data_IF_424002985399
#
_entry.id   IF_424002985399
#
_cell.length_a   1.000
_cell.length_b   1.000
_cell.length_c   1.000
_cell.angle_alpha   90.00
_cell.angle_beta   90.00
_cell.angle_gamma   90.00
#
_symmetry.space_group_name_H-M   'P 1'
#
loop_
_entity.id
_entity.type
_entity.pdbx_description
1 polymer ?
#
# COMPACT_ATOMS: atom_id res chain seq x y z
N UNK A 1 18.97 -53.77 51.68
CA UNK A 1 18.83 -54.06 49.72
C UNK A 1 17.20 -53.84 49.29
N UNK A 2 16.98 -53.06 48.59
CA UNK A 2 15.67 -52.63 48.05
C UNK A 2 15.59 -53.84 47.03
N UNK A 3 14.73 -54.68 46.77
CA UNK A 3 14.11 -56.05 46.62
C UNK A 3 14.22 -55.70 44.76
N UNK A 4 14.09 -56.89 44.09
CA UNK A 4 14.74 -56.22 42.66
C UNK A 4 13.10 -55.97 42.24
N UNK A 5 12.06 -56.32 42.78
CA UNK A 5 10.67 -55.69 42.43
C UNK A 5 10.62 -54.32 43.11
N UNK A 6 10.79 -53.87 43.59
CA UNK A 6 11.23 -52.25 43.78
C UNK A 6 12.05 -51.36 42.64
N UNK A 7 12.76 -52.03 42.26
CA UNK A 7 13.71 -51.48 41.05
C UNK A 7 12.95 -51.52 40.08
N UNK A 8 12.41 -52.96 39.37
CA UNK A 8 11.88 -52.97 38.78
C UNK A 8 9.74 -51.60 38.38
N UNK A 9 9.45 -51.70 39.72
CA UNK A 9 8.64 -50.89 39.94
C UNK A 9 9.57 -49.40 39.41
N UNK A 10 10.04 -48.54 40.03
CA UNK A 10 11.11 -47.24 39.28
C UNK A 10 11.35 -47.54 38.40
N UNK A 11 11.59 -48.05 37.61
CA UNK A 11 12.47 -48.27 36.16
C UNK A 11 10.80 -48.17 35.17
N UNK A 12 9.72 -48.72 35.66
CA UNK A 12 8.33 -48.55 35.21
C UNK A 12 7.97 -47.66 34.93
N UNK A 13 7.97 -47.03 36.43
CA UNK A 13 7.36 -45.52 36.58
C UNK A 13 7.82 -44.45 35.88
N UNK A 14 9.69 -44.47 35.49
CA UNK A 14 10.11 -43.28 34.96
C UNK A 14 9.94 -43.59 33.57
N UNK A 15 9.81 -45.05 33.22
CA UNK A 15 9.17 -44.65 31.03
C UNK A 15 8.06 -44.09 30.98
N UNK A 16 7.34 -44.45 31.89
CA UNK A 16 5.43 -44.24 31.97
C UNK A 16 5.43 -42.64 31.60
N UNK A 17 6.34 -41.70 32.55
CA UNK A 17 6.74 -40.02 32.67
C UNK A 17 6.84 -39.74 31.64
N UNK A 18 8.05 -40.45 30.76
CA UNK A 18 9.13 -40.01 29.80
C UNK A 18 7.96 -40.34 28.40
N UNK A 19 6.79 -41.33 28.55
CA UNK A 19 5.83 -41.65 27.42
C UNK A 19 4.98 -40.46 27.64
N UNK A 20 4.54 -40.11 28.88
CA UNK A 20 3.52 -39.44 29.09
C UNK A 20 3.92 -37.69 28.38
N UNK A 21 5.20 -37.44 28.75
CA UNK A 21 6.13 -36.38 27.98
C UNK A 21 5.71 -36.28 26.79
N UNK A 22 6.66 -37.59 25.71
CA UNK A 22 6.03 -37.75 24.36
C UNK A 22 4.69 -37.73 23.54
N UNK A 23 4.01 -38.18 24.56
CA UNK A 23 2.27 -38.34 24.13
C UNK A 23 1.86 -36.20 23.98
N UNK A 24 2.25 -35.73 24.98
CA UNK A 24 1.91 -34.06 25.30
C UNK A 24 2.44 -33.78 24.22
N UNK A 25 4.09 -33.67 24.09
CA UNK A 25 4.58 -33.20 23.05
C UNK A 25 4.28 -33.03 20.95
N UNK A 26 4.25 -34.36 21.20
CA UNK A 26 3.55 -34.82 19.73
C UNK A 26 1.78 -34.45 19.66
N UNK A 27 1.17 -34.28 20.70
CA UNK A 27 -0.39 -33.80 20.73
C UNK A 27 -0.11 -32.20 20.38
N UNK A 28 0.19 -31.91 20.75
CA UNK A 28 1.05 -29.85 21.20
C UNK A 28 1.25 -30.04 19.72
N UNK A 29 2.04 -30.22 18.83
CA UNK A 29 2.60 -30.40 17.35
C UNK A 29 1.32 -30.81 16.08
N UNK A 30 0.26 -31.50 16.54
CA UNK A 30 -0.20 -32.01 15.70
C UNK A 30 -1.72 -31.02 15.81
N UNK A 31 -1.48 -30.43 16.60
CA UNK A 31 -2.64 -28.99 17.22
C UNK A 31 -1.90 -27.92 16.50
N UNK A 32 -0.80 -27.67 16.77
CA UNK A 32 -0.17 -26.38 15.61
C UNK A 32 -0.17 -26.69 14.23
N UNK A 33 0.04 -28.04 13.84
CA UNK A 33 0.36 -28.40 12.17
C UNK A 33 -1.75 -28.32 12.09
N UNK A 34 -2.78 -28.82 12.77
CA UNK A 34 -3.86 -28.49 12.21
C UNK A 34 -3.79 -26.75 12.18
N UNK A 35 -4.13 -26.05 13.26
CA UNK A 35 -3.82 -24.61 12.91
C UNK A 35 -3.39 -23.87 11.98
N UNK A 36 -1.93 -24.25 11.98
CA UNK A 36 -0.98 -23.60 10.38
C UNK A 36 -2.12 -23.76 9.04
N UNK A 37 -2.72 -25.59 9.02
CA UNK A 37 -3.48 -25.76 7.44
C UNK A 37 -5.15 -25.10 7.24
N UNK A 38 -5.26 -24.38 8.42
CA UNK A 38 -6.63 -23.92 8.85
C UNK A 38 -6.78 -22.37 8.17
N UNK A 39 -4.75 -21.88 8.55
CA UNK A 39 -4.91 -20.29 9.15
C UNK A 39 -4.51 -20.22 7.86
N UNK A 40 -3.09 -20.56 6.98
CA UNK A 40 -2.20 -20.62 5.77
C UNK A 40 -3.08 -19.97 4.48
N UNK A 41 -4.44 -20.53 4.28
CA UNK A 41 -5.51 -20.05 3.29
C UNK A 41 -5.72 -18.49 3.78
N UNK A 42 -5.48 -18.04 4.84
CA UNK A 42 -6.10 -16.74 5.03
C UNK A 42 -4.81 -15.68 5.14
N UNK A 43 -5.57 -14.26 4.28
CA UNK A 43 -4.48 -13.12 4.55
C UNK A 43 -4.08 -13.26 6.49
N UNK A 44 -2.82 -12.32 6.52
CA UNK A 44 -2.47 -11.65 7.82
C UNK A 44 -3.51 -10.54 8.35
N UNK A 45 -4.34 -10.09 7.68
CA UNK A 45 -5.39 -9.29 7.73
C UNK A 45 -6.32 -9.85 8.63
N UNK A 46 -6.90 -11.07 8.50
CA UNK A 46 -7.76 -12.17 9.09
C UNK A 46 -7.16 -12.58 10.47
N UNK A 47 -5.86 -12.92 10.45
CA UNK A 47 -5.95 -13.86 11.82
C UNK A 47 -5.78 -12.29 12.87
N UNK A 48 -6.29 -12.98 14.08
CA UNK A 48 -5.94 -12.55 14.92
C UNK A 48 -4.31 -12.69 15.30
N UNK A 49 -3.98 -12.21 16.61
CA UNK A 49 -2.56 -11.77 17.44
C UNK A 49 -2.14 -13.34 17.29
N UNK A 50 -3.14 -13.98 18.45
CA UNK A 50 -3.23 -15.47 18.77
C UNK A 50 -2.76 -16.93 17.74
N UNK A 51 -3.22 -16.16 16.75
CA UNK A 51 -3.69 -17.71 15.50
C UNK A 51 -2.37 -16.93 14.68
N UNK A 52 -1.91 -16.06 15.02
CA UNK A 52 -0.78 -15.51 14.12
C UNK A 52 0.76 -16.30 14.89
N UNK A 53 0.62 -15.97 16.14
CA UNK A 53 1.58 -16.57 17.07
C UNK A 53 1.52 -18.21 16.76
N UNK A 54 0.39 -18.42 16.70
CA UNK A 54 0.73 -20.22 17.05
C UNK A 54 0.62 -20.90 15.37
N UNK A 55 0.47 -20.57 14.20
CA UNK A 55 1.64 -20.38 12.98
C UNK A 55 2.61 -19.94 12.98
N UNK A 56 3.14 -18.93 13.71
CA UNK A 56 5.04 -18.79 13.33
C UNK A 56 5.33 -19.72 14.42
N UNK A 57 4.67 -19.71 15.27
CA UNK A 57 5.56 -21.21 16.12
C UNK A 57 5.75 -22.39 15.80
N UNK A 58 4.87 -23.25 14.79
CA UNK A 58 4.77 -24.17 13.86
C UNK A 58 5.75 -23.83 12.63
N UNK A 59 6.07 -22.44 12.30
CA UNK A 59 7.09 -22.50 11.29
C UNK A 59 8.20 -22.54 11.99
N UNK A 60 8.60 -21.92 12.81
CA UNK A 60 9.81 -21.97 13.59
C UNK A 60 9.99 -23.68 14.43
N UNK A 61 9.18 -24.44 14.69
CA UNK A 61 9.11 -26.02 15.12
C UNK A 61 9.72 -26.54 13.52
N UNK A 62 9.23 -26.66 12.04
CA UNK A 62 9.62 -27.43 11.20
C UNK A 62 10.61 -26.62 10.09
N UNK A 63 11.22 -25.22 10.68
CA UNK A 63 12.46 -24.80 10.48
C UNK A 63 13.86 -25.76 11.62
N UNK A 64 13.23 -25.89 12.54
CA UNK A 64 14.25 -26.18 13.44
C UNK A 64 14.42 -27.78 13.34
N UNK A 65 13.20 -28.70 12.94
CA UNK A 65 13.08 -30.11 12.35
C UNK A 65 14.28 -30.18 11.41
N UNK A 66 14.21 -28.97 10.56
CA UNK A 66 14.94 -28.87 9.06
C UNK A 66 16.57 -28.50 9.20
N UNK A 67 16.94 -28.04 10.46
CA UNK A 67 17.88 -27.62 10.60
C UNK A 67 18.42 -26.11 9.83
N UNK A 68 17.22 -25.49 9.32
CA UNK A 68 16.98 -24.36 9.24
C UNK A 68 16.69 -22.95 10.09
N UNK A 69 17.03 -21.87 9.89
CA UNK A 69 17.15 -21.03 10.89
C UNK A 69 15.42 -20.57 10.39
N UNK A 70 15.10 -19.96 11.54
CA UNK A 70 13.53 -19.97 11.12
C UNK A 70 13.22 -18.11 10.49
N UNK A 71 12.67 -18.20 9.94
CA UNK A 71 12.52 -16.86 9.11
C UNK A 71 10.90 -16.50 9.73
N UNK A 72 11.10 -15.68 10.77
CA UNK A 72 10.03 -15.11 11.57
C UNK A 72 9.52 -13.79 11.86
N UNK A 73 8.76 -12.95 11.60
CA UNK A 73 8.52 -11.89 11.90
C UNK A 73 7.10 -11.41 12.62
N UNK A 74 7.59 -10.51 13.68
CA UNK A 74 6.75 -10.28 14.72
C UNK A 74 5.44 -10.00 14.46
N UNK A 75 4.09 -10.33 14.60
CA UNK A 75 2.70 -9.72 14.63
C UNK A 75 2.55 -8.29 13.75
N UNK A 76 3.52 -7.52 14.64
CA UNK A 76 3.25 -6.17 14.78
C UNK A 76 3.85 -5.45 13.18
N UNK A 77 4.84 -6.40 13.10
CA UNK A 77 5.59 -5.92 11.63
C UNK A 77 4.96 -6.58 10.44
N UNK A 78 4.34 -7.58 10.84
CA UNK A 78 3.69 -8.47 9.77
C UNK A 78 2.72 -7.19 9.40
N UNK A 79 1.65 -6.90 9.86
CA UNK A 79 0.53 -5.71 10.67
C UNK A 79 1.56 -4.90 9.50
N UNK A 80 2.16 -4.28 9.73
CA UNK A 80 2.86 -2.84 9.50
C UNK A 80 3.49 -3.02 7.99
N UNK A 81 3.87 -4.24 7.35
CA UNK A 81 4.20 -4.44 5.89
C UNK A 81 2.67 -5.27 5.13
N UNK A 82 1.96 -5.63 5.57
CA UNK A 82 0.83 -5.50 4.73
C UNK A 82 0.13 -4.16 4.98
N UNK A 83 0.01 -2.87 5.92
CA UNK A 83 -0.68 -1.95 5.39
C UNK A 83 0.25 -0.95 4.04
N UNK A 84 1.84 -1.04 4.24
CA UNK A 84 2.36 -0.65 3.32
C UNK A 84 2.22 -1.11 2.21
N UNK A 85 2.22 -2.38 1.96
CA UNK A 85 1.65 -3.39 0.58
C UNK A 85 0.36 -3.16 0.13
N UNK A 86 -0.57 -2.54 1.25
CA UNK A 86 -1.81 -2.13 0.59
C UNK A 86 -1.82 -0.83 -0.07
N UNK A 87 -1.09 0.16 0.87
CA UNK A 87 -1.07 1.43 0.03
C UNK A 87 -0.56 1.92 -1.00
N UNK A 88 0.97 0.89 -1.43
CA UNK A 88 1.65 0.65 -2.54
C UNK A 88 0.40 0.18 -3.63
N UNK A 89 -0.45 -0.85 -3.44
CA UNK A 89 -1.50 -1.41 -4.20
C UNK A 89 -2.57 -0.42 -4.44
N UNK A 90 -2.93 0.36 -3.66
CA UNK A 90 -3.76 1.33 -3.17
C UNK A 90 -3.54 2.48 -4.92
N UNK A 91 -1.98 3.00 -4.59
CA UNK A 91 -1.44 3.93 -5.51
C UNK A 91 -1.10 3.17 -6.66
N UNK A 92 -0.60 2.44 -7.03
CA UNK A 92 -0.87 1.88 -8.49
C UNK A 92 -2.03 1.78 -9.28
N UNK A 93 -2.94 1.49 -8.53
CA UNK A 93 -4.12 1.22 -9.24
C UNK A 93 -4.86 2.61 -9.42
N UNK A 94 -4.47 3.22 -8.17
CA UNK A 94 -4.84 5.24 -8.81
C UNK A 94 -4.07 5.47 -9.96
N UNK A 95 -3.16 5.24 -10.09
CA UNK A 95 -2.04 5.58 -11.23
C UNK A 95 -2.58 4.49 -12.67
N UNK A 96 -3.04 3.36 -12.39
CA UNK A 96 -3.44 3.11 -13.74
C UNK A 96 -5.01 3.43 -14.38
N UNK A 97 -5.79 3.60 -13.34
CA UNK A 97 -6.75 4.49 -13.41
C UNK A 97 -6.36 6.11 -13.84
N UNK A 98 -5.93 6.82 -13.40
CA UNK A 98 -5.04 7.94 -14.06
C UNK A 98 -5.18 8.05 -15.62
N UNK A 99 -3.73 6.96 -15.58
CA UNK A 99 -3.41 6.23 -17.00
C UNK A 99 -4.53 6.06 -18.20
N UNK A 100 -5.65 5.39 -17.75
CA UNK A 100 -6.47 5.16 -18.21
C UNK A 100 -7.40 6.25 -18.86
N UNK A 101 -7.87 7.57 -18.41
CA UNK A 101 -8.38 8.92 -18.48
C UNK A 101 -7.15 9.97 -18.87
N UNK A 102 -5.81 9.48 -19.31
CA UNK A 102 -4.60 9.99 -19.75
C UNK A 102 -4.87 11.67 -18.47
N UNK A 103 -5.06 11.36 -17.36
CA UNK A 103 -4.97 11.97 -16.16
C UNK A 103 -4.07 12.68 -15.82
N UNK A 104 -2.63 12.40 -16.15
CA UNK A 104 -1.10 12.64 -15.33
C UNK A 104 -1.19 14.06 -15.87
N UNK A 105 -0.26 14.48 -14.43
CA UNK A 105 0.06 16.03 -14.85
C UNK A 105 0.47 16.46 -16.04
N UNK A 106 1.44 15.86 -16.17
CA UNK A 106 1.81 16.04 -18.30
C UNK A 106 1.07 15.77 -19.65
N UNK A 107 0.14 15.27 -19.01
CA UNK A 107 -0.68 15.71 -20.07
C UNK A 107 -1.86 16.82 -19.37
N UNK A 108 -2.44 16.80 -18.76
CA UNK A 108 -3.20 18.08 -17.81
C UNK A 108 -2.45 19.42 -18.78
N UNK A 109 -1.36 19.42 -18.11
CA UNK A 109 -0.63 20.59 -18.92
C UNK A 109 -0.14 21.10 -20.26
N UNK A 110 0.12 19.75 -20.86
CA UNK A 110 -0.22 19.78 -22.65
C UNK A 110 -1.53 20.44 -22.71
N UNK A 111 -2.54 19.84 -22.18
CA UNK A 111 -3.79 20.02 -23.15
C UNK A 111 -4.12 21.73 -22.54
N UNK A 112 -3.82 22.02 -21.02
CA UNK A 112 -3.44 23.60 -20.80
C UNK A 112 -2.81 24.00 -22.08
N UNK A 113 -1.43 23.71 -22.10
CA UNK A 113 -1.18 24.43 -23.51
C UNK A 113 -2.22 24.55 -24.97
N UNK A 114 -2.73 23.65 -25.25
CA UNK A 114 -3.33 23.92 -26.79
C UNK A 114 -4.44 24.38 -26.23
N UNK A 115 -4.88 24.74 -25.21
CA UNK A 115 -6.23 25.37 -25.24
C UNK A 115 -5.68 27.00 -24.79
N UNK A 116 -4.95 27.29 -24.10
CA UNK A 116 -3.99 28.44 -24.48
C UNK A 116 -3.80 28.79 -26.00
N UNK A 117 -3.33 28.26 -26.68
CA UNK A 117 -2.89 28.13 -27.88
C UNK A 117 -3.79 28.48 -28.74
N UNK A 118 -5.42 28.26 -28.70
CA UNK A 118 -6.35 28.83 -29.29
C UNK A 118 -6.93 29.89 -28.92
N UNK A 119 -6.64 30.22 -27.25
CA UNK A 119 -6.84 31.60 -26.85
C UNK A 119 -6.57 32.82 -27.33
N UNK A 120 -7.15 34.23 -27.44
CA UNK A 120 -7.17 35.08 -28.12
C UNK A 120 -5.57 35.74 -28.14
N UNK A 121 -5.07 36.03 -28.97
CA UNK A 121 -3.41 36.71 -29.59
C UNK A 121 -2.89 37.46 -28.23
N UNK A 122 -4.29 38.04 -27.72
CA UNK A 122 -3.49 38.68 -26.08
C UNK A 122 -3.05 38.28 -25.16
N UNK A 123 -3.47 36.86 -24.87
CA UNK A 123 -3.21 35.94 -23.57
C UNK A 123 -2.60 35.40 -23.62
N UNK A 124 -1.51 35.43 -24.80
CA UNK A 124 -0.05 34.94 -24.37
C UNK A 124 0.93 34.78 -22.82
N UNK A 125 0.76 34.08 -22.41
CA UNK A 125 1.26 34.04 -21.16
C UNK A 125 2.53 32.92 -20.68
N UNK A 126 3.48 33.63 -20.01
CA UNK A 126 5.25 33.20 -20.07
C UNK A 126 4.81 31.77 -19.12
N UNK A 127 5.22 30.69 -20.49
CA UNK A 127 5.67 29.57 -20.20
C UNK A 127 6.44 29.30 -19.01
N UNK A 128 7.49 29.82 -18.55
CA UNK A 128 8.27 29.65 -17.74
C UNK A 128 7.71 30.02 -16.39
N UNK A 129 6.58 30.73 -16.21
CA UNK A 129 5.81 31.37 -15.18
C UNK A 129 4.57 30.43 -14.55
N UNK A 130 4.66 29.14 -15.17
CA UNK A 130 3.57 27.80 -14.70
C UNK A 130 4.21 27.83 -13.54
N UNK A 131 3.02 27.77 -12.54
CA UNK A 131 3.34 26.55 -11.47
C UNK A 131 1.92 26.04 -11.58
N UNK A 132 1.94 24.60 -11.25
CA UNK A 132 1.05 23.63 -11.49
C UNK A 132 0.75 22.97 -10.17
N UNK A 133 -0.59 23.09 -9.46
CA UNK A 133 -0.84 22.21 -8.67
C UNK A 133 -2.14 21.57 -8.11
N UNK A 134 -1.92 19.91 -8.42
CA UNK A 134 -2.56 19.10 -8.26
C UNK A 134 -4.05 18.92 -7.50
N UNK A 135 -5.15 19.28 -8.00
CA UNK A 135 -6.31 19.91 -7.43
C UNK A 135 -7.29 18.31 -6.51
N UNK A 136 -7.11 17.80 -8.45
CA UNK A 136 -7.76 16.41 -7.99
C UNK A 136 -7.22 15.12 -8.56
N UNK A 137 -7.64 13.81 -8.95
CA UNK A 137 -6.80 13.19 -9.62
C UNK A 137 -7.49 13.38 -11.65
N UNK A 138 -7.86 13.55 -11.56
CA UNK A 138 -7.96 14.59 -12.74
C UNK A 138 -8.23 16.23 -13.35
N UNK A 139 -7.39 16.70 -12.14
CA UNK A 139 -7.98 18.23 -12.32
C UNK A 139 -6.39 18.78 -11.90
N UNK A 140 -5.84 19.80 -12.19
CA UNK A 140 -4.70 20.46 -12.36
C UNK A 140 -5.23 21.79 -12.36
N UNK A 141 -4.97 23.30 -11.11
CA UNK A 141 -4.64 24.30 -11.59
C UNK A 141 -3.46 24.70 -11.70
N UNK A 142 -3.51 25.75 -12.53
CA UNK A 142 -2.30 25.90 -13.46
C UNK A 142 -2.67 27.92 -13.11
N UNK A 143 -1.69 28.26 -12.59
CA UNK A 143 -1.38 29.68 -12.42
C UNK A 143 -0.49 30.45 -13.29
N UNK A 144 -0.84 31.52 -13.92
CA UNK A 144 0.43 32.06 -15.25
C UNK A 144 0.22 33.45 -15.21
N UNK A 145 1.51 33.71 -15.65
CA UNK A 145 0.79 35.61 -15.77
C UNK A 145 1.03 35.93 -17.67
N UNK A 146 -0.24 36.15 -17.83
CA UNK A 146 -0.17 37.00 -19.13
C UNK A 146 0.34 38.36 -19.19
N UNK A 147 1.06 38.59 -20.61
CA UNK A 147 0.99 40.51 -21.12
C UNK A 147 0.24 40.97 -21.90
N UNK A 148 -0.56 41.74 -22.09
CA UNK A 148 -1.02 42.32 -23.01
C UNK A 148 -0.14 42.54 -24.17
N UNK A 149 -0.20 42.24 -25.50
CA UNK A 149 0.30 42.80 -26.28
C UNK A 149 0.54 44.11 -26.36
N UNK A 150 -0.88 45.12 -26.44
CA UNK A 150 -1.17 46.26 -27.10
C UNK A 150 -1.11 47.40 -25.92
N UNK A 151 -1.03 47.16 -24.77
CA UNK A 151 -0.57 48.05 -23.19
C UNK A 151 0.20 47.43 -22.49
N UNK A 152 1.38 46.49 -22.79
CA UNK A 152 2.05 45.57 -22.22
C UNK A 152 1.47 45.45 -20.79
N UNK A 153 0.12 45.79 -20.41
CA UNK A 153 -0.27 45.31 -19.02
C UNK A 153 0.07 43.52 -18.62
N UNK A 154 0.27 43.48 -17.34
CA UNK A 154 0.19 42.10 -16.93
C UNK A 154 -1.04 41.95 -16.41
N UNK A 155 -1.66 40.51 -16.37
CA UNK A 155 -2.17 39.81 -15.12
C UNK A 155 -2.11 38.79 -15.10
N UNK A 156 -2.59 38.48 -13.90
CA UNK A 156 -2.31 36.71 -12.97
C UNK A 156 -3.47 36.25 -13.15
N UNK A 157 -3.61 34.62 -13.31
CA UNK A 157 -4.84 34.08 -14.06
C UNK A 157 -4.22 32.73 -13.48
N UNK A 158 -5.46 32.14 -12.84
CA UNK A 158 -5.78 30.97 -11.96
C UNK A 158 -7.02 30.06 -13.02
N UNK A 159 -5.88 29.19 -13.70
CA UNK A 159 -7.19 28.03 -14.75
C UNK A 159 -7.12 26.83 -13.98
N UNK A 160 -8.52 26.31 -14.11
CA UNK A 160 -8.56 24.73 -13.75
C UNK A 160 -8.48 23.96 -14.96
N UNK A 161 -7.78 23.15 -15.19
CA UNK A 161 -7.88 21.92 -16.58
C UNK A 161 -8.40 20.96 -15.63
N UNK A 162 -9.37 20.08 -16.30
CA UNK A 162 -10.02 18.97 -15.66
C UNK A 162 -10.35 18.20 -17.19
N UNK A 163 -10.54 16.93 -16.80
CA UNK A 163 -10.73 15.86 -18.00
C UNK A 163 -12.36 15.60 -17.56
N UNK A 164 -13.08 15.67 -17.83
CA UNK A 164 -14.28 15.14 -17.99
C UNK A 164 -15.02 13.66 -18.57
N UNK A 165 -15.07 13.04 -17.64
CA UNK A 165 -15.60 10.93 -18.78
C UNK A 165 -17.09 11.35 -19.21
N UNK A 166 -18.15 12.36 -19.38
CA UNK A 166 -19.18 12.14 -19.38
C UNK A 166 -19.04 12.66 -20.87
N UNK A 167 -17.99 13.55 -21.67
CA UNK A 167 -17.83 13.91 -22.87
C UNK A 167 -16.38 13.47 -22.75
N UNK A 168 -16.15 12.87 -22.63
CA UNK A 168 -14.40 12.30 -22.68
C UNK A 168 -13.49 13.40 -23.39
N UNK A 169 -13.35 14.79 -22.72
CA UNK A 169 -12.52 15.81 -23.20
C UNK A 169 -11.67 16.11 -21.89
N UNK A 170 -10.74 17.11 -22.35
CA UNK A 170 -10.65 18.23 -21.50
C UNK A 170 -11.25 19.62 -21.74
N UNK A 171 -10.96 20.10 -20.43
CA UNK A 171 -11.62 21.42 -20.26
C UNK A 171 -11.03 22.34 -19.43
N UNK A 172 -10.93 23.78 -19.82
CA UNK A 172 -10.57 24.89 -19.00
C UNK A 172 -11.56 25.77 -18.90
N UNK A 173 -11.64 26.27 -17.43
CA UNK A 173 -12.41 27.24 -16.48
C UNK A 173 -11.26 27.92 -15.71
N UNK A 174 -11.77 29.18 -15.98
CA UNK A 174 -11.00 30.17 -15.16
C UNK A 174 -11.58 30.70 -14.01
N UNK A 175 -10.78 30.27 -12.87
CA UNK A 175 -10.74 30.10 -11.47
C UNK A 175 -10.92 31.81 -10.95
N UNK A 176 -8.95 32.33 -11.23
CA UNK A 176 -9.34 33.85 -10.92
C UNK A 176 -8.18 34.46 -12.03
N UNK A 177 -9.10 35.88 -12.07
CA UNK A 177 -7.88 36.76 -12.63
C UNK A 177 -7.74 38.17 -11.92
N UNK A 178 -6.73 38.37 -11.76
CA UNK A 178 -6.35 39.80 -11.38
C UNK A 178 -5.28 40.87 -11.92
N UNK A 179 -5.33 42.05 -11.96
CA UNK A 179 -4.47 42.55 -12.48
C UNK A 179 -2.86 43.09 -11.83
N UNK A 180 -2.23 43.19 -12.80
CA UNK A 180 -0.76 43.26 -11.64
C UNK A 180 -0.27 44.77 -12.41
N UNK A 181 -0.71 45.45 -13.57
CA UNK A 181 -0.22 46.76 -14.17
C UNK A 181 0.28 46.58 -15.00
#
# INVERSE_FOLDING_TARGET
>A
MRSKNQIIIICQSVIIVILIIILLKLNNINNLRKDYLEFNSKSISELSKEQYERVNNYLVYEAKKLNKKPDTISYKKAKKQEAEFKAINEEISRQENLKQYNCDEYTLINSFHEMMSFNNPYEKYDKTSINANNFNDCSIQISVTTKEPKYGWKTFWIFEVYFDASDSKFHMKTIKKDFLG
#
